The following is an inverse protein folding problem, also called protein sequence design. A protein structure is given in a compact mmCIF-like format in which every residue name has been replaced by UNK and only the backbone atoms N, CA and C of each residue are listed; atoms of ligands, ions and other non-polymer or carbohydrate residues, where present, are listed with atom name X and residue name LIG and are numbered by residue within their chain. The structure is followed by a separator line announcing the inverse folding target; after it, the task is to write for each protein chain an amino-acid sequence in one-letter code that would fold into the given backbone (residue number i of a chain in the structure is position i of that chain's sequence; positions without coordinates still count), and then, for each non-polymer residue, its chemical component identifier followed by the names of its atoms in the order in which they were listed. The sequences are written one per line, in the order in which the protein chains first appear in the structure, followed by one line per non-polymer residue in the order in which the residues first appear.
data_IF_212598394527
#
_entry.id   IF_212598394527
#
_cell.length_a   1.000
_cell.length_b   1.000
_cell.length_c   1.000
_cell.angle_alpha   90.00
_cell.angle_beta   90.00
_cell.angle_gamma   90.00
#
_symmetry.space_group_name_H-M   'P 1'
#
loop_
_entity.id
_entity.type
_entity.pdbx_description
1 polymer ?
#
# COMPACT_ATOMS: atom_id res chain seq x y z
N UNK A 1 38.01 -40.25 38.38
CA UNK A 1 37.59 -38.85 38.15
C UNK A 1 37.38 -38.92 36.74
N UNK A 2 37.71 -40.03 35.64
CA UNK A 2 37.13 -40.28 34.50
C UNK A 2 36.14 -40.43 34.07
N UNK A 3 35.17 -41.02 34.38
CA UNK A 3 33.85 -41.55 33.45
C UNK A 3 32.84 -40.37 34.05
N UNK A 4 32.83 -39.60 35.02
CA UNK A 4 31.88 -38.63 34.35
C UNK A 4 32.38 -37.13 33.17
N UNK A 5 33.32 -37.22 33.13
CA UNK A 5 34.10 -35.97 31.99
C UNK A 5 33.50 -36.68 30.95
N UNK A 6 33.75 -37.93 30.66
CA UNK A 6 32.96 -38.91 29.11
C UNK A 6 31.24 -38.67 29.40
N UNK A 7 30.55 -38.44 30.56
CA UNK A 7 29.33 -39.05 30.17
C UNK A 7 28.80 -37.24 29.93
N UNK A 8 29.05 -36.10 30.23
CA UNK A 8 28.94 -34.64 30.12
C UNK A 8 29.56 -34.57 28.43
N UNK A 9 30.63 -35.64 27.99
CA UNK A 9 31.20 -35.07 27.03
C UNK A 9 29.85 -35.84 25.63
N UNK A 10 29.54 -36.84 26.14
CA UNK A 10 28.37 -37.43 25.21
C UNK A 10 26.97 -36.79 25.12
N UNK A 11 26.55 -36.25 26.46
CA UNK A 11 25.56 -35.55 26.38
C UNK A 11 25.54 -33.97 25.44
N UNK A 12 26.53 -33.77 25.44
CA UNK A 12 26.75 -32.31 24.63
C UNK A 12 26.92 -32.91 23.02
N UNK A 13 27.38 -34.10 22.67
CA UNK A 13 27.71 -34.55 21.34
C UNK A 13 26.26 -34.40 21.26
N UNK A 14 25.05 -35.47 21.76
CA UNK A 14 23.94 -35.54 21.22
C UNK A 14 22.97 -34.30 21.24
N UNK A 15 23.13 -33.31 22.23
CA UNK A 15 22.06 -32.35 22.58
C UNK A 15 22.90 -31.27 20.90
N UNK A 16 23.84 -31.39 20.64
CA UNK A 16 24.37 -30.67 19.70
C UNK A 16 24.34 -31.54 18.14
N UNK A 17 24.14 -32.79 18.27
CA UNK A 17 23.68 -33.06 16.97
C UNK A 17 22.00 -33.51 16.94
N UNK A 18 21.23 -32.94 17.96
CA UNK A 18 20.00 -32.92 17.84
C UNK A 18 19.29 -31.55 17.31
N UNK A 19 20.66 -30.23 18.71
CA UNK A 19 20.34 -29.20 17.53
C UNK A 19 20.37 -28.92 15.72
N UNK A 20 21.70 -29.17 15.50
CA UNK A 20 21.69 -29.82 14.20
C UNK A 20 20.90 -29.82 12.84
N UNK A 21 20.33 -31.36 13.39
CA UNK A 21 19.06 -31.30 12.97
C UNK A 21 17.68 -30.69 13.03
N UNK A 22 17.43 -30.19 13.79
CA UNK A 22 16.44 -28.97 13.56
C UNK A 22 16.56 -27.98 13.55
N UNK A 23 18.01 -27.23 13.27
CA UNK A 23 17.94 -26.08 12.44
C UNK A 23 17.85 -26.07 11.02
N UNK A 24 18.68 -27.65 10.45
CA UNK A 24 18.38 -28.21 8.91
C UNK A 24 17.00 -28.32 8.70
N UNK A 25 16.32 -29.07 9.63
CA UNK A 25 15.02 -29.39 9.23
C UNK A 25 14.16 -27.98 8.94
N UNK A 26 14.33 -26.90 9.93
CA UNK A 26 13.55 -25.49 9.92
C UNK A 26 13.94 -25.06 8.63
N UNK A 27 15.02 -24.72 8.52
CA UNK A 27 15.79 -24.32 7.05
C UNK A 27 15.42 -25.12 6.02
N UNK A 28 14.87 -26.18 5.58
CA UNK A 28 14.37 -27.07 4.39
C UNK A 28 12.88 -26.72 4.42
N UNK A 29 12.49 -26.68 5.48
CA UNK A 29 10.65 -26.73 5.33
C UNK A 29 10.36 -24.74 4.74
N UNK A 30 10.91 -24.55 5.43
CA UNK A 30 10.89 -22.59 5.30
C UNK A 30 11.51 -22.31 3.97
N UNK A 31 12.62 -23.22 3.03
CA UNK A 31 12.45 -22.94 2.00
C UNK A 31 11.75 -22.85 1.07
N UNK A 32 11.36 -24.70 1.22
CA UNK A 32 10.28 -25.33 0.39
C UNK A 32 8.72 -24.22 0.79
N UNK A 33 8.41 -24.06 1.72
CA UNK A 33 7.53 -22.74 2.13
C UNK A 33 7.22 -21.42 1.24
N UNK A 34 8.65 -20.95 0.82
CA UNK A 34 8.65 -19.50 0.27
C UNK A 34 8.56 -20.40 -1.21
N UNK A 35 9.30 -21.37 -2.09
CA UNK A 35 9.23 -21.53 -3.01
C UNK A 35 7.78 -21.91 -3.67
N UNK A 36 7.00 -22.85 -2.70
CA UNK A 36 5.46 -23.49 -3.03
C UNK A 36 4.99 -21.81 -3.15
N UNK A 37 4.88 -20.77 -1.98
CA UNK A 37 3.81 -19.78 -1.82
C UNK A 37 4.03 -18.76 -3.65
N UNK A 38 5.09 -18.96 -4.34
CA UNK A 38 5.68 -17.89 -5.44
C UNK A 38 4.17 -18.52 -6.31
N UNK A 39 3.63 -19.80 -6.30
CA UNK A 39 2.86 -20.16 -7.22
C UNK A 39 1.34 -19.81 -6.75
N UNK A 40 1.37 -19.26 -5.95
CA UNK A 40 -0.18 -19.08 -5.39
C UNK A 40 -0.45 -17.72 -5.74
N UNK A 41 0.80 -16.82 -6.55
CA UNK A 41 0.66 -15.46 -6.80
C UNK A 41 0.58 -15.70 -8.85
N UNK A 42 0.04 -16.09 -9.22
CA UNK A 42 -0.10 -16.15 -10.89
C UNK A 42 0.24 -14.42 -11.23
N UNK A 43 1.31 -14.46 -11.93
CA UNK A 43 1.63 -13.59 -12.24
C UNK A 43 0.41 -12.54 -13.25
N UNK A 44 -0.32 -11.92 -12.23
CA UNK A 44 -1.96 -11.32 -13.27
C UNK A 44 -0.71 -10.17 -14.48
N UNK A 45 -0.87 -10.90 -15.50
CA UNK A 45 -0.63 -10.24 -17.10
C UNK A 45 -1.30 -8.91 -17.16
N UNK A 46 -1.35 -8.05 -17.19
CA UNK A 46 -2.54 -6.93 -17.21
C UNK A 46 -2.97 -7.30 -19.07
N UNK A 47 -3.84 -7.66 -19.43
CA UNK A 47 -4.06 -7.55 -20.54
C UNK A 47 -4.13 -6.23 -21.06
N UNK A 48 -3.09 -6.25 -22.32
CA UNK A 48 -2.87 -5.41 -23.18
C UNK A 48 -3.81 -4.81 -23.86
N UNK A 49 -5.31 -4.23 -22.94
CA UNK A 49 -6.03 -3.55 -23.89
C UNK A 49 -5.96 -2.57 -24.82
N UNK A 50 -6.15 -2.30 -26.21
CA UNK A 50 -5.99 -1.08 -26.57
C UNK A 50 -6.03 -0.06 -25.72
N UNK A 51 -5.42 0.86 -25.40
CA UNK A 51 -5.37 1.82 -24.36
C UNK A 51 -6.50 3.23 -25.11
N UNK A 52 -7.89 3.55 -24.80
CA UNK A 52 -8.55 4.16 -25.56
C UNK A 52 -7.71 5.17 -26.07
N UNK A 53 -7.61 5.66 -27.29
CA UNK A 53 -7.02 6.83 -28.39
C UNK A 53 -7.77 8.01 -27.83
N UNK A 54 -7.46 8.74 -26.92
CA UNK A 54 -7.97 10.14 -26.44
C UNK A 54 -7.51 11.14 -27.27
N UNK A 55 -8.32 11.22 -28.07
CA UNK A 55 -8.53 12.81 -29.05
C UNK A 55 -8.03 13.66 -27.82
N UNK A 56 -6.89 14.06 -27.71
CA UNK A 56 -5.73 15.65 -27.11
C UNK A 56 -6.18 16.84 -27.83
N UNK A 57 -6.71 16.71 -28.83
CA UNK A 57 -6.78 18.07 -30.03
C UNK A 57 -8.15 18.30 -29.30
N UNK A 58 -9.32 17.78 -28.76
CA UNK A 58 -10.26 18.39 -28.27
C UNK A 58 -9.92 18.85 -27.13
N UNK A 59 -10.93 20.47 -26.57
CA UNK A 59 -10.51 20.75 -25.33
C UNK A 59 -12.01 19.60 -24.44
N UNK A 60 -11.21 18.63 -24.01
CA UNK A 60 -12.24 17.84 -23.14
C UNK A 60 -11.99 18.88 -21.48
N UNK A 61 -13.23 19.39 -21.12
CA UNK A 61 -13.17 20.75 -20.25
C UNK A 61 -12.74 20.09 -19.08
N UNK A 62 -11.92 21.87 -19.14
CA UNK A 62 -11.23 21.99 -17.87
C UNK A 62 -12.22 21.92 -16.25
N UNK A 63 -11.92 21.51 -15.16
CA UNK A 63 -12.58 22.09 -13.94
C UNK A 63 -11.73 23.18 -13.42
N UNK A 64 -12.25 24.28 -12.62
CA UNK A 64 -11.84 25.11 -12.52
C UNK A 64 -11.07 25.04 -11.15
N UNK A 65 -9.71 24.88 -10.79
CA UNK A 65 -8.81 24.78 -9.86
C UNK A 65 -8.12 25.85 -9.64
N UNK A 66 -8.18 26.35 -8.37
CA UNK A 66 -7.45 26.99 -7.46
C UNK A 66 -6.33 26.59 -6.90
N UNK A 67 -4.91 26.89 -7.32
CA UNK A 67 -3.81 26.30 -6.74
C UNK A 67 -3.60 27.81 -5.38
N UNK A 68 -3.23 27.31 -4.24
CA UNK A 68 -2.52 28.47 -3.69
C UNK A 68 -1.20 27.39 -2.69
N UNK A 69 -0.39 28.22 -2.12
CA UNK A 69 1.02 27.94 -1.41
C UNK A 69 0.56 28.63 -0.64
N UNK A 70 0.89 28.10 1.33
CA UNK A 70 0.64 28.97 2.32
C UNK A 70 1.76 27.56 3.55
N UNK A 71 2.46 28.92 4.16
CA UNK A 71 3.35 28.35 4.54
C UNK A 71 4.19 27.09 4.32
N UNK A 72 4.11 26.80 2.98
CA UNK A 72 5.47 26.02 2.54
C UNK A 72 4.29 24.52 2.24
N UNK A 73 3.07 24.88 2.59
CA UNK A 73 1.84 23.25 2.12
C UNK A 73 1.69 24.46 0.28
N UNK A 74 1.20 23.26 -0.12
CA UNK A 74 0.46 23.44 -1.34
C UNK A 74 -0.67 23.11 -1.01
N UNK A 75 -2.30 23.78 -1.47
CA UNK A 75 -3.56 23.88 -1.40
C UNK A 75 -3.75 23.78 -2.87
N UNK A 76 -5.12 22.92 -2.96
CA UNK A 76 -5.49 22.91 -4.53
C UNK A 76 -6.77 22.53 -4.36
N UNK A 77 -7.67 23.57 -4.46
CA UNK A 77 -9.77 23.61 -4.69
C UNK A 77 -10.41 23.73 -5.56
N UNK A 78 -11.05 22.12 -6.12
CA UNK A 78 -11.96 21.66 -7.49
C UNK A 78 -13.17 21.99 -6.81
N UNK A 79 -13.67 22.94 -7.39
CA UNK A 79 -15.44 23.30 -6.96
C UNK A 79 -15.91 22.43 -7.91
N UNK A 80 -16.91 21.24 -6.63
CA UNK A 80 -17.94 20.21 -7.75
C UNK A 80 -19.42 21.52 -7.74
N UNK A 81 -19.48 21.27 -9.16
CA UNK A 81 -20.83 21.76 -10.12
C UNK A 81 -21.84 21.10 -9.72
N UNK A 82 -23.03 21.73 -9.13
CA UNK A 82 -23.46 21.10 -8.38
C UNK A 82 -25.35 22.07 -9.24
N UNK A 83 -26.58 20.91 -9.43
CA UNK A 83 -27.66 22.03 -9.84
C UNK A 83 -27.95 22.36 -8.62
N UNK A 84 -28.93 23.62 -8.99
CA UNK A 84 -29.80 24.14 -8.26
C UNK A 84 -30.90 23.31 -7.50
N UNK A 85 -31.20 23.39 -6.01
CA UNK A 85 -32.19 22.35 -5.12
C UNK A 85 -33.45 23.15 -4.91
N UNK A 86 -33.79 22.37 -4.64
CA UNK A 86 -35.84 22.42 -4.05
C UNK A 86 -35.36 24.35 -3.13
N UNK A 87 -36.20 24.98 -3.59
CA UNK A 87 -36.14 25.92 -3.12
C UNK A 87 -34.90 27.01 -3.41
N UNK A 88 -34.05 26.73 -3.81
CA UNK A 88 -33.24 27.38 -4.46
C UNK A 88 -31.57 27.17 -3.68
N UNK A 89 -31.63 26.47 -2.74
CA UNK A 89 -30.70 25.75 -2.10
C UNK A 89 -29.86 25.18 -2.73
N UNK A 90 -28.49 25.54 -2.84
CA UNK A 90 -27.63 24.69 -3.49
C UNK A 90 -26.38 24.46 -2.83
N UNK A 91 -25.95 23.34 -2.67
CA UNK A 91 -24.96 22.81 -1.56
C UNK A 91 -23.40 23.46 -2.21
N UNK A 92 -22.31 24.12 -1.47
CA UNK A 92 -21.17 24.31 -2.22
C UNK A 92 -20.18 23.47 -1.54
N UNK A 93 -19.92 22.45 -2.73
CA UNK A 93 -19.08 21.13 -1.99
C UNK A 93 -17.97 21.58 -3.08
N UNK A 94 -16.61 21.09 -2.44
CA UNK A 94 -15.15 20.89 -3.57
C UNK A 94 -14.56 20.12 -2.46
N UNK A 95 -13.50 19.39 -3.52
CA UNK A 95 -12.18 18.29 -3.47
C UNK A 95 -11.40 19.39 -2.99
N UNK A 96 -10.50 19.13 -1.75
CA UNK A 96 -9.53 20.32 -1.28
C UNK A 96 -8.36 19.00 -0.90
N UNK A 97 -7.03 19.38 -1.58
CA UNK A 97 -5.80 19.00 -1.45
C UNK A 97 -4.93 20.00 -0.73
N UNK A 98 -3.74 19.29 0.44
CA UNK A 98 -3.27 20.13 1.23
C UNK A 98 -1.94 19.26 1.50
N UNK A 99 -0.80 19.06 0.68
CA UNK A 99 0.25 18.34 0.86
C UNK A 99 0.93 17.82 2.70
N UNK A 100 0.48 18.88 3.43
CA UNK A 100 0.33 18.85 4.75
C UNK A 100 -0.32 18.19 5.22
N UNK A 101 -2.06 17.90 4.72
CA UNK A 101 -2.78 17.01 5.36
C UNK A 101 -2.86 15.53 5.27
N UNK A 102 -2.69 14.73 6.30
CA UNK A 102 -2.75 13.19 6.08
C UNK A 102 -3.74 12.60 5.17
N UNK A 103 -4.07 10.86 5.98
CA UNK A 103 -4.75 10.07 5.28
C UNK A 103 -6.25 10.74 5.24
N UNK A 104 -7.32 10.82 4.33
CA UNK A 104 -8.64 11.37 4.46
C UNK A 104 -9.19 10.21 3.36
N UNK A 105 -10.94 10.86 3.48
CA UNK A 105 -11.86 9.72 2.92
C UNK A 105 -11.27 9.07 1.31
N UNK A 106 -10.76 10.30 0.72
CA UNK A 106 -10.22 10.73 -0.34
C UNK A 106 -8.86 9.93 -0.69
N UNK A 107 -8.15 9.54 0.07
CA UNK A 107 -6.94 9.07 0.19
C UNK A 107 -5.99 10.43 0.91
N UNK A 108 -4.63 10.65 0.83
CA UNK A 108 -3.56 11.29 1.42
C UNK A 108 -3.39 12.32 0.98
N UNK A 109 -3.46 13.69 1.84
CA UNK A 109 -3.67 14.98 1.37
C UNK A 109 -4.99 15.50 0.67
N UNK A 110 -6.16 14.88 0.33
CA UNK A 110 -7.47 15.13 -0.30
C UNK A 110 -8.18 14.84 0.66
N UNK A 111 -9.08 15.93 0.73
CA UNK A 111 -10.58 15.72 1.58
C UNK A 111 -11.69 16.86 0.77
N UNK A 112 -12.76 15.87 1.31
CA UNK A 112 -14.37 16.67 0.46
C UNK A 112 -14.45 17.69 1.99
N UNK A 113 -14.68 19.16 1.16
CA UNK A 113 -15.37 20.04 2.10
C UNK A 113 -16.92 20.63 1.46
N UNK A 114 -17.38 21.06 2.47
CA UNK A 114 -19.02 21.52 1.91
C UNK A 114 -19.66 22.46 2.54
N UNK A 115 -20.74 23.02 2.91
CA UNK A 115 -21.25 23.84 3.38
C UNK A 115 -23.05 23.91 2.80
#
# INVERSE_FOLDING_TARGET
MIRLKTLNKLFTINTLALLKRIKTLLATSLTTLFLGLSSLFPYQAFSTEPLPIIDTSALVGSTAGALSVEQGAVNYSIPITMPPGISGMKPELSINYNSNSGNGLLGIGFGLSGL
#
